data_IF_666153033604
#
_entry.id   IF_666153033604
#
_cell.length_a   1.000
_cell.length_b   1.000
_cell.length_c   1.000
_cell.angle_alpha   90.00
_cell.angle_beta   90.00
_cell.angle_gamma   90.00
#
_symmetry.space_group_name_H-M   'P 1'
#
loop_
_entity.id
_entity.type
_entity.pdbx_description
1 polymer ?
#
# COMPACT_ATOMS: atom_id res chain seq x y z
N UNK A 1 -88.02 4.42 -7.59
CA UNK A 1 -87.53 5.15 -9.04
C UNK A 1 -87.30 6.60 -8.16
N UNK A 2 -86.41 6.40 -7.67
CA UNK A 2 -85.11 7.53 -7.44
C UNK A 2 -83.84 6.96 -6.48
N UNK A 3 -82.98 7.11 -7.13
CA UNK A 3 -81.48 7.02 -7.28
C UNK A 3 -81.00 7.78 -5.58
N UNK A 4 -79.72 7.71 -5.38
CA UNK A 4 -78.77 8.72 -4.66
C UNK A 4 -78.80 8.55 -3.37
N UNK A 5 -77.55 8.77 -2.41
CA UNK A 5 -76.30 8.14 -3.14
C UNK A 5 -75.70 8.50 -1.63
N UNK A 6 -74.30 7.70 -1.08
CA UNK A 6 -73.65 7.82 -0.27
C UNK A 6 -73.67 7.53 1.51
N UNK A 7 -73.04 7.10 2.05
CA UNK A 7 -71.28 7.69 2.40
C UNK A 7 -71.44 6.60 3.24
N UNK A 8 -70.20 5.60 2.54
CA UNK A 8 -69.57 4.79 3.97
C UNK A 8 -68.48 5.50 4.35
N UNK A 9 -68.50 6.26 5.70
CA UNK A 9 -67.82 7.17 6.03
C UNK A 9 -66.51 6.22 6.28
N UNK A 10 -65.66 6.04 5.32
CA UNK A 10 -64.46 5.53 5.71
C UNK A 10 -63.14 6.92 6.52
N UNK A 11 -63.88 6.30 7.95
CA UNK A 11 -62.43 7.09 9.01
C UNK A 11 -61.44 6.70 8.73
N UNK A 12 -60.87 7.49 7.73
CA UNK A 12 -59.07 7.24 7.28
C UNK A 12 -58.40 8.22 9.13
N UNK A 13 -57.68 7.17 9.65
CA UNK A 13 -56.69 7.80 10.50
C UNK A 13 -55.86 8.94 10.36
N UNK A 14 -56.50 9.92 10.69
CA UNK A 14 -55.69 11.22 10.54
C UNK A 14 -54.64 11.19 11.41
N UNK A 15 -53.47 10.29 11.25
CA UNK A 15 -52.31 10.76 12.18
C UNK A 15 -51.12 10.20 11.11
N UNK A 16 -50.45 10.57 10.32
CA UNK A 16 -49.69 9.97 9.49
C UNK A 16 -48.63 11.29 8.50
N UNK A 17 -49.01 12.36 8.79
CA UNK A 17 -48.14 13.50 7.79
C UNK A 17 -46.96 13.59 8.62
N UNK A 18 -47.13 14.46 9.30
CA UNK A 18 -45.99 14.86 10.26
C UNK A 18 -44.56 13.69 10.31
N UNK A 19 -45.12 12.33 10.71
CA UNK A 19 -44.17 11.24 11.05
C UNK A 19 -43.51 11.01 9.72
N UNK A 20 -44.51 10.77 8.80
CA UNK A 20 -43.67 10.40 7.63
C UNK A 20 -42.82 11.43 6.96
N UNK A 21 -43.12 13.18 7.03
CA UNK A 21 -42.60 14.21 6.51
C UNK A 21 -41.10 14.03 7.70
N UNK A 22 -41.14 13.66 9.04
CA UNK A 22 -40.33 13.66 9.73
C UNK A 22 -38.94 12.48 9.07
N UNK A 23 -39.79 11.58 9.15
CA UNK A 23 -38.87 10.26 8.42
C UNK A 23 -38.31 10.18 7.21
N UNK A 24 -38.59 11.10 6.01
CA UNK A 24 -38.65 11.28 4.84
C UNK A 24 -37.03 12.10 5.12
N UNK A 25 -37.18 13.07 5.79
CA UNK A 25 -36.32 14.07 6.50
C UNK A 25 -35.30 13.72 7.24
N UNK A 26 -34.87 12.67 8.22
CA UNK A 26 -34.33 12.11 8.36
C UNK A 26 -33.61 11.10 7.40
N UNK A 27 -34.24 10.46 6.58
CA UNK A 27 -33.64 9.31 5.59
C UNK A 27 -33.02 10.18 4.36
N UNK A 28 -33.26 11.74 4.54
CA UNK A 28 -32.76 12.70 3.72
C UNK A 28 -31.52 13.32 4.27
N UNK A 29 -31.56 13.63 5.51
CA UNK A 29 -30.24 14.00 6.20
C UNK A 29 -29.30 12.53 5.96
N UNK A 30 -29.70 11.40 5.96
CA UNK A 30 -29.09 10.38 6.19
C UNK A 30 -28.36 10.13 4.64
N UNK A 31 -28.42 11.22 3.74
CA UNK A 31 -28.18 10.57 2.18
C UNK A 31 -26.72 11.64 1.49
N UNK A 32 -26.06 12.17 2.69
CA UNK A 32 -24.83 12.61 1.93
C UNK A 32 -23.57 12.28 3.24
N UNK A 33 -23.61 10.83 3.00
CA UNK A 33 -22.33 10.80 3.87
C UNK A 33 -21.46 9.72 3.27
N UNK A 34 -21.23 10.04 1.84
CA UNK A 34 -20.33 8.74 1.13
C UNK A 34 -19.27 9.05 1.75
N UNK A 35 -18.48 7.45 2.24
CA UNK A 35 -17.51 7.33 2.96
C UNK A 35 -16.50 7.77 2.62
N UNK A 36 -15.64 8.53 3.32
CA UNK A 36 -14.68 8.92 3.89
C UNK A 36 -14.14 7.61 4.35
N UNK A 37 -13.88 6.55 4.37
CA UNK A 37 -13.46 5.33 4.50
C UNK A 37 -11.76 6.41 4.20
N UNK A 38 -11.30 7.46 5.24
CA UNK A 38 -9.96 7.44 5.48
C UNK A 38 -9.48 6.21 5.39
N UNK A 39 -8.49 5.63 4.35
CA UNK A 39 -7.83 4.62 4.77
C UNK A 39 -6.56 4.79 5.84
N UNK A 40 -6.90 4.74 6.81
CA UNK A 40 -5.66 4.74 7.61
C UNK A 40 -4.64 3.55 7.29
N UNK A 41 -3.82 4.26 6.81
CA UNK A 41 -3.09 3.06 6.01
C UNK A 41 -2.55 2.66 7.90
N UNK A 42 -2.75 0.94 8.10
CA UNK A 42 -2.41 0.51 8.88
C UNK A 42 -0.93 1.13 9.57
N UNK A 43 -0.44 1.82 10.68
CA UNK A 43 1.23 1.78 11.10
C UNK A 43 2.21 0.45 10.44
N UNK A 44 1.33 -0.48 10.05
CA UNK A 44 2.17 -1.13 9.12
C UNK A 44 3.17 -0.55 8.33
N UNK A 45 4.70 -0.73 8.21
CA UNK A 45 5.64 -0.22 7.58
C UNK A 45 5.15 -0.76 6.06
N UNK A 46 4.92 0.36 5.07
CA UNK A 46 4.40 0.00 3.57
C UNK A 46 5.45 -0.78 3.05
N UNK A 47 5.50 -1.89 2.82
CA UNK A 47 6.14 -2.82 2.03
C UNK A 47 5.98 -2.42 0.57
N UNK A 48 6.92 -2.21 -0.56
CA UNK A 48 7.78 -1.51 -1.76
C UNK A 48 8.12 -2.21 -2.17
N UNK A 49 8.07 -2.95 -3.66
CA UNK A 49 9.45 -3.28 -4.15
C UNK A 49 9.46 -2.03 -5.61
N UNK A 50 10.65 -2.05 -5.97
CA UNK A 50 11.30 -0.80 -6.72
C UNK A 50 11.90 -2.19 -7.74
N UNK A 51 11.91 -1.90 -9.27
CA UNK A 51 12.68 -2.59 -10.09
C UNK A 51 13.24 -1.43 -10.68
N UNK A 52 14.75 -1.74 -11.01
CA UNK A 52 15.03 -0.83 -11.86
C UNK A 52 16.16 -1.57 -12.94
N UNK A 53 16.60 -1.19 -13.90
CA UNK A 53 17.08 -1.97 -14.96
C UNK A 53 18.17 -0.98 -15.49
N UNK A 54 19.52 -1.61 -15.50
CA UNK A 54 20.95 -1.06 -15.74
C UNK A 54 21.86 -1.47 -17.01
N UNK A 55 22.38 -1.05 -18.02
CA UNK A 55 22.93 -2.17 -18.56
C UNK A 55 24.64 -2.31 -17.73
N UNK A 56 24.84 -3.70 -17.80
CA UNK A 56 26.14 -4.47 -17.41
C UNK A 56 27.67 -3.70 -17.49
N UNK A 57 27.53 -2.91 -18.42
CA UNK A 57 28.68 -2.27 -18.79
C UNK A 57 28.69 -0.96 -18.11
N UNK A 58 27.53 -0.29 -17.82
CA UNK A 58 27.46 1.30 -17.49
C UNK A 58 28.90 1.18 -16.43
N UNK A 59 29.02 2.70 -16.58
CA UNK A 59 30.44 3.63 -15.83
C UNK A 59 29.59 3.50 -14.20
N UNK A 60 30.51 3.25 -13.17
CA UNK A 60 30.58 3.56 -12.22
C UNK A 60 29.97 5.03 -11.86
N UNK A 61 28.90 4.70 -11.06
CA UNK A 61 28.36 6.18 -10.59
C UNK A 61 27.20 6.59 -11.48
N UNK A 62 26.77 5.69 -12.49
CA UNK A 62 25.23 5.38 -13.36
C UNK A 62 24.49 5.72 -12.19
N UNK A 63 23.22 6.40 -12.51
CA UNK A 63 22.17 6.88 -11.78
C UNK A 63 20.88 5.71 -12.07
N UNK A 64 20.49 5.12 -10.86
CA UNK A 64 19.53 4.20 -11.42
C UNK A 64 17.82 4.60 -11.45
N UNK A 65 17.97 5.97 -10.27
CA UNK A 65 16.87 6.30 -9.97
C UNK A 65 16.71 6.81 -8.59
N UNK A 66 15.25 7.08 -7.78
CA UNK A 66 15.44 7.29 -6.82
C UNK A 66 14.34 6.98 -5.94
N UNK A 67 15.09 6.18 -4.85
CA UNK A 67 13.10 6.15 -3.71
C UNK A 67 12.65 6.95 -3.15
N UNK A 68 11.33 6.94 -3.70
CA UNK A 68 10.48 7.57 -3.36
C UNK A 68 9.38 7.46 -2.33
N UNK A 69 9.26 7.93 -1.56
CA UNK A 69 8.17 7.61 -0.55
C UNK A 69 6.73 8.49 -0.96
N UNK A 70 5.68 8.37 -1.38
CA UNK A 70 4.58 8.79 -2.09
C UNK A 70 3.90 9.78 -1.07
N UNK A 71 3.86 10.41 0.17
CA UNK A 71 3.51 10.96 1.71
C UNK A 71 4.69 11.64 1.75
N UNK A 72 6.08 11.31 1.17
CA UNK A 72 7.17 12.55 1.09
C UNK A 72 6.46 14.06 0.96
N UNK A 73 6.01 14.68 -0.10
CA UNK A 73 5.61 16.24 -0.12
C UNK A 73 4.52 16.63 0.78
N UNK A 74 3.96 15.48 1.54
CA UNK A 74 3.16 15.44 2.84
C UNK A 74 3.38 15.66 4.34
N UNK A 75 4.95 15.17 4.17
CA UNK A 75 5.49 14.73 5.51
C UNK A 75 6.19 16.17 5.99
N UNK A 76 5.46 16.38 7.38
CA UNK A 76 5.88 17.41 8.23
C UNK A 76 6.86 17.03 9.32
N UNK A 77 7.54 16.35 8.98
CA UNK A 77 8.53 15.69 10.59
C UNK A 77 9.75 16.07 9.52
N UNK A 78 11.20 15.40 10.36
CA UNK A 78 12.66 15.15 10.21
C UNK A 78 12.89 15.54 8.42
N UNK A 79 13.45 15.77 8.26
CA UNK A 79 14.02 15.44 7.08
C UNK A 79 14.30 13.56 7.25
N UNK A 80 14.05 13.45 5.89
CA UNK A 80 14.02 11.55 5.80
C UNK A 80 15.64 10.87 5.43
N UNK A 81 16.19 10.26 5.81
CA UNK A 81 17.26 10.04 5.43
C UNK A 81 17.46 8.39 5.18
N UNK A 82 18.09 8.27 3.93
CA UNK A 82 18.36 6.63 3.25
C UNK A 82 19.54 5.97 3.17
N UNK A 83 19.08 4.70 3.53
CA UNK A 83 20.00 3.80 3.95
C UNK A 83 19.80 2.26 3.50
N UNK A 84 20.72 1.48 3.02
CA UNK A 84 20.92 0.10 2.89
C UNK A 84 20.20 -0.83 4.25
N UNK A 85 19.04 -1.56 4.18
CA UNK A 85 19.10 -2.23 5.44
C UNK A 85 20.45 -3.38 6.08
N UNK A 86 21.29 -3.32 4.91
CA UNK A 86 22.51 -4.28 4.75
C UNK A 86 23.88 -3.40 3.99
N UNK A 87 25.22 -3.40 4.33
CA UNK A 87 25.98 -3.02 3.66
C UNK A 87 25.75 -3.61 1.82
N UNK A 88 25.64 -2.88 1.06
CA UNK A 88 26.04 -2.50 -0.26
C UNK A 88 27.36 -2.57 -0.65
N UNK A 89 27.97 -3.17 -1.98
CA UNK A 89 29.10 -3.31 -2.45
C UNK A 89 28.96 -2.55 -3.80
N UNK A 90 27.58 -2.94 -4.71
CA UNK A 90 27.53 -3.04 -5.84
C UNK A 90 26.56 -1.51 -6.17
N UNK A 91 25.84 -1.13 -4.83
CA UNK A 91 24.78 0.73 -5.32
C UNK A 91 25.76 1.05 -4.08
N UNK A 92 25.08 2.54 -4.42
CA UNK A 92 25.31 3.32 -3.07
C UNK A 92 24.11 3.99 -3.30
N UNK A 93 23.30 4.81 -2.02
CA UNK A 93 22.55 5.63 -1.90
C UNK A 93 22.68 6.72 -1.63
N UNK A 94 22.32 8.12 -2.02
CA UNK A 94 22.48 9.49 -1.61
C UNK A 94 21.39 9.65 -0.56
N UNK A 95 21.93 9.87 1.08
CA UNK A 95 21.02 9.61 2.00
C UNK A 95 20.17 10.65 2.62
N UNK A 96 20.27 11.70 1.53
CA UNK A 96 19.32 12.84 1.64
C UNK A 96 18.52 12.49 0.40
N UNK A 97 18.73 12.44 -0.76
CA UNK A 97 17.42 12.95 -1.94
C UNK A 97 17.21 11.23 -2.33
N UNK A 98 17.83 10.34 -1.56
CA UNK A 98 17.51 9.10 -2.25
C UNK A 98 17.78 7.92 -3.50
N UNK A 99 18.76 9.20 -4.16
CA UNK A 99 19.06 8.80 -5.02
C UNK A 99 20.02 7.77 -5.26
N UNK A 100 19.84 6.63 -6.37
CA UNK A 100 20.49 5.38 -6.33
C UNK A 100 21.53 5.16 -7.45
N UNK A 101 22.73 4.96 -7.12
CA UNK A 101 23.83 5.05 -8.34
C UNK A 101 24.82 3.77 -8.25
N UNK A 102 25.33 3.12 -9.13
CA UNK A 102 26.44 1.87 -9.36
C UNK A 102 27.59 2.50 -8.64
N UNK A 103 27.96 1.80 -7.58
CA UNK A 103 29.36 2.24 -6.66
C UNK A 103 30.22 1.15 -6.85
N UNK A 104 29.97 0.15 -8.14
CA UNK A 104 31.45 -0.55 -8.42
C UNK A 104 30.49 -1.25 -10.12
N UNK A 105 31.93 -1.74 -10.69
CA UNK A 105 31.24 -2.30 -12.00
C UNK A 105 30.37 -3.57 -11.93
N UNK A 106 29.04 -3.52 -12.75
CA UNK A 106 28.21 -4.84 -12.64
C UNK A 106 28.91 -5.69 -13.36
N UNK A 107 28.63 -7.32 -13.11
CA UNK A 107 28.74 -8.27 -14.41
C UNK A 107 28.15 -9.28 -13.65
N UNK A 108 26.82 -9.69 -15.05
CA UNK A 108 25.62 -10.37 -14.36
C UNK A 108 26.01 -11.61 -14.59
N UNK A 109 27.54 -12.58 -15.10
CA UNK A 109 27.39 -13.92 -14.92
C UNK A 109 28.16 -14.09 -13.30
N UNK A 110 29.21 -13.21 -13.02
CA UNK A 110 29.67 -13.22 -11.74
C UNK A 110 28.24 -13.28 -10.91
N UNK A 111 27.21 -12.55 -10.93
CA UNK A 111 26.56 -12.31 -9.65
C UNK A 111 25.72 -13.50 -9.93
N UNK A 112 24.90 -14.29 -10.99
CA UNK A 112 24.40 -15.26 -10.73
C UNK A 112 25.13 -16.85 -10.92
N UNK A 113 26.32 -16.49 -10.79
CA UNK A 113 27.30 -17.36 -9.78
C UNK A 113 27.81 -17.29 -8.56
N UNK A 114 27.63 -16.37 -7.96
CA UNK A 114 27.70 -16.16 -6.40
C UNK A 114 26.68 -16.68 -5.69
N UNK A 115 25.24 -16.40 -6.62
CA UNK A 115 23.77 -16.39 -6.06
C UNK A 115 23.86 -17.63 -6.19
N UNK A 116 23.98 -18.72 -7.11
CA UNK A 116 24.61 -20.57 -6.93
C UNK A 116 24.89 -21.04 -5.89
N UNK A 117 25.98 -20.45 -5.68
CA UNK A 117 27.16 -21.10 -4.42
C UNK A 117 26.32 -20.98 -3.31
N UNK A 118 26.12 -19.54 -2.73
CA UNK A 118 25.14 -19.29 -1.72
C UNK A 118 23.88 -20.20 -1.66
N UNK A 119 22.95 -20.56 -2.57
CA UNK A 119 21.93 -21.40 -2.48
C UNK A 119 22.36 -23.15 -2.52
N UNK A 120 23.81 -23.03 -3.00
CA UNK A 120 24.07 -24.99 -2.62
C UNK A 120 24.87 -25.12 -1.06
N UNK A 121 25.20 -23.44 -0.89
CA UNK A 121 26.06 -24.00 0.93
C UNK A 121 24.75 -23.79 1.73
N UNK A 122 23.91 -23.46 1.41
CA UNK A 122 22.51 -23.16 1.97
C UNK A 122 21.86 -24.87 2.09
N UNK A 123 22.00 -25.33 1.13
CA UNK A 123 21.30 -27.03 1.09
C UNK A 123 22.10 -27.50 1.91
N UNK A 124 23.38 -27.36 2.33
CA UNK A 124 24.63 -28.27 2.87
C UNK A 124 24.21 -27.74 4.13
N UNK A 125 23.85 -27.06 4.45
CA UNK A 125 23.72 -26.45 6.07
C UNK A 125 22.24 -26.84 6.66
N UNK A 126 21.42 -27.36 6.06
CA UNK A 126 20.21 -27.80 7.01
C UNK A 126 20.13 -29.16 6.94
N UNK A 127 21.27 -30.33 6.07
CA UNK A 127 21.43 -31.59 6.76
C UNK A 127 22.35 -31.94 8.36
N UNK A 128 23.21 -31.32 8.40
CA UNK A 128 23.85 -31.34 9.52
C UNK A 128 22.83 -31.22 11.17
N UNK A 129 21.68 -30.25 11.08
CA UNK A 129 21.65 -30.33 12.44
C UNK A 129 20.31 -31.29 12.74
N UNK A 130 19.79 -31.90 11.77
CA UNK A 130 18.99 -33.57 11.81
C UNK A 130 19.76 -34.68 12.80
N UNK A 131 21.24 -34.55 12.75
CA UNK A 131 21.61 -35.76 13.55
C UNK A 131 22.07 -35.91 15.11
N UNK A 132 21.15 -34.55 15.70
CA UNK A 132 21.29 -34.17 17.24
C UNK A 132 20.63 -34.71 18.14
N UNK A 133 19.42 -35.68 17.24
CA UNK A 133 17.87 -35.88 18.32
C UNK A 133 18.25 -37.51 17.71
N UNK A 134 18.98 -38.68 18.18
CA UNK A 134 18.76 -40.30 18.52
C UNK A 134 18.97 -40.85 19.54
#
# INVERSE_FOLDING_TARGET
>A
MTDWQGHHVNRSPRLSSLLASAFLLILWLFETGASAHREILPWRIQERTLEFSIDENCPVGTELGTVVIPNAPHYMGPPLKYRFGSPSRLFAVDETSGQLTTAAPIDAESLCSKARQQEAGASSQSSDKQGYLS
#
